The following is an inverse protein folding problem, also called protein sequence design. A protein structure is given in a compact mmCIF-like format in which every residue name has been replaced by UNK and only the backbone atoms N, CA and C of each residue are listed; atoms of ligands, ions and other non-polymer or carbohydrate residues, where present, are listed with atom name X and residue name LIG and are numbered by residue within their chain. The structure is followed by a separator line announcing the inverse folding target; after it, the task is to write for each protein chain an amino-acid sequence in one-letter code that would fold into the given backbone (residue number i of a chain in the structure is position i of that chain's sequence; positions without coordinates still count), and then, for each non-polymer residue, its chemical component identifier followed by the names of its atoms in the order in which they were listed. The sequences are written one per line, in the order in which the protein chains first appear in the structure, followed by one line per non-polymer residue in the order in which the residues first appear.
data_IF_283822786298
#
_entry.id   IF_283822786298
#
_cell.length_a   1.000
_cell.length_b   1.000
_cell.length_c   1.000
_cell.angle_alpha   90.00
_cell.angle_beta   90.00
_cell.angle_gamma   90.00
#
_symmetry.space_group_name_H-M   'P 1'
#
loop_
_entity.id
_entity.type
_entity.pdbx_description
1 polymer ?
#
# COMPACT_ATOMS: atom_id res chain seq x y z
N UNK A 1 9.02 -9.84 -10.19
CA UNK A 1 9.36 -8.97 -9.13
C UNK A 1 7.96 -8.16 -9.33
N UNK A 2 7.39 -7.65 -8.19
CA UNK A 2 6.50 -6.56 -8.11
C UNK A 2 7.09 -5.01 -7.40
N UNK A 3 6.94 -4.26 -8.47
CA UNK A 3 7.63 -2.95 -8.17
C UNK A 3 6.63 -1.61 -7.91
N UNK A 4 5.35 -1.63 -8.77
CA UNK A 4 4.21 -0.70 -8.57
C UNK A 4 3.01 -1.62 -8.43
N UNK A 5 2.12 -1.18 -7.44
CA UNK A 5 1.06 -1.81 -6.87
C UNK A 5 -0.02 -0.53 -6.68
N UNK A 6 -1.04 -0.36 -7.92
CA UNK A 6 -2.22 0.17 -8.13
C UNK A 6 -3.27 -0.62 -7.67
N UNK A 7 -4.03 -0.02 -6.54
CA UNK A 7 -5.37 -0.44 -6.07
C UNK A 7 -6.52 0.68 -6.24
N UNK A 8 -5.94 1.81 -6.20
CA UNK A 8 -6.86 3.28 -6.46
C UNK A 8 -8.60 2.48 -6.91
N UNK A 9 -9.20 3.19 -6.82
CA UNK A 9 -10.43 2.99 -6.85
C UNK A 9 -11.36 1.78 -6.56
N UNK A 10 -11.19 1.11 -5.45
CA UNK A 10 -11.74 -0.17 -4.88
C UNK A 10 -12.27 -0.11 -4.11
N UNK A 11 -13.36 -0.76 -3.84
CA UNK A 11 -14.19 -1.13 -2.26
C UNK A 11 -13.12 -1.77 -1.17
N UNK A 12 -12.28 -1.46 -1.35
CA UNK A 12 -11.49 -2.08 0.08
C UNK A 12 -11.30 -1.10 1.04
N UNK A 13 -11.32 -2.24 2.16
CA UNK A 13 -11.84 -1.38 3.62
C UNK A 13 -10.43 -1.80 4.66
N UNK A 14 -9.70 -2.67 4.00
CA UNK A 14 -8.33 -2.93 4.33
C UNK A 14 -6.96 -3.54 3.49
N UNK A 15 -5.73 -3.07 3.65
CA UNK A 15 -4.68 -3.59 3.24
C UNK A 15 -4.62 -4.64 4.32
N UNK A 16 -4.01 -5.81 3.19
CA UNK A 16 -4.02 -6.69 3.69
C UNK A 16 -2.27 -6.90 4.65
N UNK A 17 -2.17 -7.50 5.85
CA UNK A 17 -0.92 -7.50 6.00
C UNK A 17 0.20 -7.91 5.61
N UNK A 18 -0.04 -9.57 4.10
CA UNK A 18 0.91 -9.99 3.70
C UNK A 18 1.65 -8.66 2.31
N UNK A 19 0.82 -7.89 2.47
CA UNK A 19 1.72 -6.68 1.93
C UNK A 19 3.47 -5.87 2.31
N UNK A 20 3.56 -6.70 3.71
CA UNK A 20 4.72 -6.57 3.96
C UNK A 20 5.76 -7.52 3.40
N UNK A 21 5.56 -8.38 2.42
CA UNK A 21 6.37 -9.20 1.98
C UNK A 21 6.51 -9.15 0.70
N UNK A 22 6.43 -7.64 0.30
CA UNK A 22 6.25 -7.11 -0.77
C UNK A 22 7.93 -6.18 -1.17
N UNK A 23 8.85 -6.52 -0.55
CA UNK A 23 9.84 -5.92 -0.38
C UNK A 23 10.52 -5.27 -1.72
N UNK A 24 10.16 -4.94 -2.57
CA UNK A 24 10.58 -5.12 -3.87
C UNK A 24 9.69 -4.01 -4.23
N UNK A 25 8.80 -3.39 -3.46
CA UNK A 25 7.51 -2.20 -3.97
C UNK A 25 8.01 -0.85 -3.36
N UNK A 26 7.92 -0.20 -4.26
CA UNK A 26 8.13 0.90 -4.96
C UNK A 26 7.37 2.15 -4.18
N UNK A 27 6.19 1.65 -5.08
CA UNK A 27 5.26 2.79 -5.10
C UNK A 27 3.62 1.58 -5.17
N UNK A 28 2.99 2.07 -4.08
CA UNK A 28 1.53 2.02 -3.79
C UNK A 28 0.69 3.11 -3.81
N UNK A 29 -0.20 2.95 -5.00
CA UNK A 29 -1.12 3.93 -5.28
C UNK A 29 -2.52 3.35 -4.47
N UNK A 30 -3.28 4.25 -3.62
CA UNK A 30 -4.24 4.05 -2.81
C UNK A 30 -5.16 5.31 -3.07
N UNK A 31 -5.06 5.86 -4.47
CA UNK A 31 -6.16 7.25 -5.01
C UNK A 31 -7.35 6.58 -4.72
N UNK A 32 -8.32 7.71 -4.17
CA UNK A 32 -9.51 7.49 -4.04
C UNK A 32 -10.36 6.22 -2.78
N UNK A 33 -9.31 5.32 -2.32
CA UNK A 33 -9.90 5.02 -1.03
C UNK A 33 -10.12 5.27 -0.08
N UNK A 34 -11.11 6.29 -0.22
CA UNK A 34 -11.61 7.18 1.03
C UNK A 34 -12.13 6.26 2.72
N UNK A 35 -11.93 4.75 2.69
CA UNK A 35 -12.21 4.64 3.58
C UNK A 35 -11.39 3.51 3.86
N UNK A 36 -10.09 3.72 2.95
CA UNK A 36 -9.20 2.17 3.60
C UNK A 36 -8.05 2.38 5.12
N UNK A 37 -8.42 1.59 5.49
CA UNK A 37 -7.43 1.62 7.12
C UNK A 37 -5.90 1.09 6.23
N UNK A 38 -5.31 2.04 6.58
CA UNK A 38 -3.65 1.25 6.66
C UNK A 38 -2.96 0.94 7.27
N UNK A 39 -2.77 -0.14 7.90
CA UNK A 39 -2.60 -1.24 8.68
C UNK A 39 -0.94 -0.53 9.04
N UNK A 40 -0.14 -1.11 10.64
CA UNK A 40 1.07 -0.28 10.67
C UNK A 40 2.63 -0.75 9.81
N UNK A 41 2.19 -1.83 9.44
CA UNK A 41 2.77 -3.06 8.79
C UNK A 41 3.30 -2.06 7.26
N UNK A 42 2.27 -1.64 7.09
CA UNK A 42 2.32 -0.37 5.75
C UNK A 42 2.74 1.06 5.66
N UNK A 43 2.68 1.48 6.49
CA UNK A 43 3.47 2.37 7.35
C UNK A 43 4.96 1.78 7.44
N UNK A 44 4.92 0.74 7.97
CA UNK A 44 6.66 0.42 8.25
C UNK A 44 7.27 0.92 6.83
N UNK A 45 6.50 0.00 5.94
CA UNK A 45 6.95 -0.25 4.38
C UNK A 45 7.24 1.33 3.91
N UNK A 46 6.47 2.21 4.15
CA UNK A 46 6.90 3.81 4.37
C UNK A 46 8.30 4.46 4.26
N UNK A 47 8.64 4.07 5.32
CA UNK A 47 9.65 4.35 6.28
C UNK A 47 10.77 3.35 5.66
N UNK A 48 10.80 2.45 5.23
CA UNK A 48 11.63 1.97 4.47
C UNK A 48 11.58 2.07 2.97
N UNK A 49 11.07 3.45 2.21
CA UNK A 49 11.29 4.05 1.03
C UNK A 49 9.83 3.57 0.19
N UNK A 50 9.24 2.74 0.69
CA UNK A 50 7.57 2.91 -0.54
C UNK A 50 7.17 4.02 -0.32
N UNK A 51 7.04 4.21 -1.82
CA UNK A 51 5.98 5.50 -2.11
C UNK A 51 4.41 4.98 -2.09
N UNK A 52 3.81 5.81 -0.90
CA UNK A 52 2.28 5.75 -0.88
C UNK A 52 1.72 6.93 -1.14
N UNK A 53 0.84 6.96 -2.25
CA UNK A 53 0.23 7.69 -3.39
C UNK A 53 -1.66 7.58 -2.61
N UNK A 54 -1.94 8.47 -2.14
CA UNK A 54 -3.81 8.30 -1.48
C UNK A 54 -4.34 9.51 -2.26
#
# INVERSE_FOLDING_TARGET
MLKNLKISNNKLKSIPTTMENLHLLKSLNLKTTHQIIIPENVKKLKLEGLDIIL
#
